data_IF_488443277658
#
_entry.id   IF_488443277658
#
_cell.length_a   1.000
_cell.length_b   1.000
_cell.length_c   1.000
_cell.angle_alpha   90.00
_cell.angle_beta   90.00
_cell.angle_gamma   90.00
#
_symmetry.space_group_name_H-M   'P 1'
#
loop_
_entity.id
_entity.type
_entity.pdbx_description
1 polymer ?
#
# COMPACT_ATOMS: atom_id res chain seq x y z
N UNK A 1 -26.25 -2.58 32.13
CA UNK A 1 -25.03 -1.80 31.79
C UNK A 1 -24.05 -2.58 31.31
N UNK A 2 -23.76 -2.64 29.82
CA UNK A 2 -22.46 -3.19 29.28
C UNK A 2 -21.76 -1.54 28.92
N UNK A 3 -20.79 -1.87 29.75
CA UNK A 3 -19.94 -0.26 29.60
C UNK A 3 -19.11 -0.63 28.50
N UNK A 4 -19.64 0.73 27.30
CA UNK A 4 -19.57 1.03 25.62
C UNK A 4 -17.48 1.64 25.94
N UNK A 5 -17.22 0.93 26.23
CA UNK A 5 -15.30 1.06 25.89
C UNK A 5 -15.11 -0.48 25.20
N UNK A 6 -15.68 -0.95 24.44
CA UNK A 6 -14.78 -1.66 23.89
C UNK A 6 -15.40 -1.99 22.47
N UNK A 7 -14.70 -0.51 21.56
CA UNK A 7 -15.08 -0.38 19.92
C UNK A 7 -13.83 -0.15 19.28
N UNK A 8 -12.47 0.12 19.86
CA UNK A 8 -11.32 0.57 19.08
C UNK A 8 -10.42 0.01 19.30
N UNK A 9 -10.04 -1.33 20.35
CA UNK A 9 -9.01 -2.01 20.47
C UNK A 9 -8.29 -2.76 19.85
N UNK A 10 -8.98 -3.32 18.95
CA UNK A 10 -8.78 -4.96 17.80
C UNK A 10 -9.28 -4.39 16.42
N UNK A 11 -9.24 -3.25 15.97
CA UNK A 11 -9.38 -2.57 14.79
C UNK A 11 -8.01 -3.08 13.90
N UNK A 12 -7.80 -4.70 13.52
CA UNK A 12 -6.31 -4.44 12.45
C UNK A 12 -6.49 -3.19 11.50
N UNK A 13 -6.30 -2.04 11.54
CA UNK A 13 -6.29 -0.94 10.31
C UNK A 13 -4.95 -1.54 9.60
N UNK A 14 -5.47 -1.06 7.88
CA UNK A 14 -4.31 -0.93 7.14
C UNK A 14 -4.32 0.16 6.78
N UNK A 15 -3.12 1.25 7.06
CA UNK A 15 -3.30 2.42 6.89
C UNK A 15 -2.24 3.10 5.21
N UNK A 16 -3.44 3.13 4.88
CA UNK A 16 -2.32 3.76 3.40
C UNK A 16 -1.94 5.56 3.75
N UNK A 17 -0.74 5.57 3.99
CA UNK A 17 -0.14 6.98 3.38
C UNK A 17 0.56 7.46 2.18
N UNK A 18 -0.23 8.74 1.90
CA UNK A 18 0.46 9.34 0.56
C UNK A 18 1.60 10.08 1.30
N UNK A 19 2.77 10.15 0.90
CA UNK A 19 3.80 11.12 1.01
C UNK A 19 4.27 12.09 -0.16
N UNK A 20 3.32 13.21 0.12
CA UNK A 20 3.69 14.16 -1.45
C UNK A 20 5.05 15.55 -0.86
N UNK A 21 4.99 15.42 0.52
CA UNK A 21 6.21 16.54 0.94
C UNK A 21 7.12 16.05 0.68
N UNK A 22 7.30 14.88 0.60
CA UNK A 22 8.99 14.34 0.83
C UNK A 22 9.97 14.72 -0.46
N UNK A 23 9.24 15.44 -1.46
CA UNK A 23 9.96 15.69 -2.86
C UNK A 23 9.90 16.82 -3.02
N UNK A 24 11.56 17.32 -3.07
CA UNK A 24 11.64 18.66 -3.67
C UNK A 24 10.96 18.78 -5.24
N UNK A 25 10.94 19.84 -5.68
CA UNK A 25 9.80 20.53 -6.73
C UNK A 25 10.69 20.63 -7.91
N UNK A 26 11.69 19.99 -8.29
CA UNK A 26 12.62 19.28 -9.11
C UNK A 26 13.20 17.86 -9.72
N UNK A 27 12.32 17.27 -9.75
CA UNK A 27 12.55 15.48 -9.44
C UNK A 27 12.63 15.51 -10.69
N UNK A 28 14.08 15.19 -10.94
CA UNK A 28 14.54 14.96 -12.82
C UNK A 28 14.61 13.33 -12.29
N UNK A 29 13.54 12.79 -13.24
CA UNK A 29 13.09 11.31 -13.49
C UNK A 29 14.33 10.93 -14.55
N UNK A 30 15.48 10.02 -14.06
CA UNK A 30 16.26 9.61 -14.80
C UNK A 30 15.87 7.68 -14.92
N UNK A 31 16.04 7.26 -16.25
CA UNK A 31 15.20 5.88 -16.46
C UNK A 31 16.30 4.70 -15.90
N UNK A 32 17.66 5.00 -15.92
CA UNK A 32 18.46 3.81 -15.99
C UNK A 32 18.71 3.88 -14.45
N UNK A 33 18.56 2.92 -13.89
CA UNK A 33 19.36 2.90 -12.79
C UNK A 33 18.92 0.99 -12.21
N UNK A 34 19.74 0.46 -12.03
CA UNK A 34 20.18 -0.80 -12.22
C UNK A 34 19.55 -1.57 -11.06
N UNK A 35 18.79 -2.52 -11.60
CA UNK A 35 17.37 -3.03 -9.97
C UNK A 35 18.07 -4.02 -8.88
N UNK A 36 19.57 -3.76 -9.01
CA UNK A 36 19.86 -4.25 -7.54
C UNK A 36 20.05 -2.81 -6.45
N UNK A 37 19.23 -3.13 -5.12
CA UNK A 37 19.27 -2.27 -4.24
C UNK A 37 18.66 -1.06 -4.42
N UNK A 38 17.23 -1.37 -4.27
CA UNK A 38 16.18 0.14 -4.61
C UNK A 38 15.54 0.01 -2.92
N UNK A 39 16.60 0.57 -2.01
CA UNK A 39 16.12 1.03 -0.46
C UNK A 39 15.69 -0.74 0.10
N UNK A 40 15.03 -0.07 1.08
CA UNK A 40 14.36 -1.11 1.80
C UNK A 40 12.70 -1.42 1.73
N UNK A 41 12.21 -2.28 1.70
CA UNK A 41 11.04 -1.95 1.30
C UNK A 41 10.45 -2.25 2.35
N UNK A 42 10.57 -2.88 4.02
CA UNK A 42 9.83 -2.85 5.01
C UNK A 42 10.76 -1.72 5.99
N UNK A 43 10.44 -0.41 6.35
CA UNK A 43 11.08 0.39 6.33
C UNK A 43 11.64 0.36 8.41
N UNK A 44 10.31 -0.61 9.06
CA UNK A 44 10.76 -1.20 10.60
C UNK A 44 12.56 -2.21 10.47
N UNK A 45 13.04 -2.31 8.76
CA UNK A 45 14.45 -3.00 9.47
C UNK A 45 15.11 -2.02 9.11
N UNK A 46 15.18 -0.73 8.69
CA UNK A 46 15.95 0.68 9.20
C UNK A 46 16.44 0.69 10.93
N UNK A 47 17.94 0.57 10.50
CA UNK A 47 18.71 0.73 11.49
C UNK A 47 18.39 1.76 12.75
N UNK A 48 17.84 3.25 11.80
CA UNK A 48 17.56 4.75 12.57
C UNK A 48 16.60 4.72 12.24
N UNK A 49 15.15 4.66 12.97
CA UNK A 49 13.26 5.36 12.36
C UNK A 49 13.57 6.68 12.45
N UNK A 50 14.69 7.60 11.68
CA UNK A 50 14.43 9.05 11.74
C UNK A 50 13.93 9.56 10.41
N UNK A 51 13.17 10.88 10.33
CA UNK A 51 12.76 11.18 9.59
C UNK A 51 13.68 11.34 8.15
N UNK A 52 14.85 11.82 8.13
CA UNK A 52 15.45 12.06 7.22
C UNK A 52 16.04 10.30 6.72
N UNK A 53 15.86 9.15 7.21
CA UNK A 53 16.31 8.06 6.69
C UNK A 53 15.07 7.51 6.04
N UNK A 54 13.93 7.77 6.57
CA UNK A 54 12.44 7.36 6.08
C UNK A 54 12.37 8.31 4.13
N UNK A 55 12.70 9.57 4.34
CA UNK A 55 12.92 10.55 3.52
C UNK A 55 13.40 10.08 2.35
N UNK A 56 15.10 9.76 2.97
CA UNK A 56 16.08 9.08 2.13
C UNK A 56 15.60 7.78 1.46
N UNK A 57 15.02 7.04 1.81
CA UNK A 57 14.62 5.49 1.49
C UNK A 57 13.83 5.49 0.68
N UNK A 58 12.47 6.17 0.91
CA UNK A 58 11.40 6.65 -0.12
C UNK A 58 11.72 7.66 -1.29
N UNK A 59 13.10 8.40 -1.34
CA UNK A 59 13.54 8.80 -2.22
C UNK A 59 14.54 7.51 -3.11
N UNK A 60 14.96 7.10 -2.83
CA UNK A 60 15.94 6.09 -2.93
C UNK A 60 14.66 5.07 -3.99
N UNK A 61 13.73 4.38 -3.23
CA UNK A 61 12.40 3.96 -3.66
C UNK A 61 11.93 4.09 -5.05
N UNK A 62 11.69 5.65 -4.73
CA UNK A 62 10.81 6.29 -5.90
C UNK A 62 12.07 6.58 -7.60
N UNK A 63 13.06 6.68 -7.13
CA UNK A 63 14.31 6.83 -8.75
C UNK A 63 14.14 5.02 -9.29
N UNK A 64 14.23 4.11 -8.43
CA UNK A 64 14.08 2.49 -8.69
C UNK A 64 12.48 2.16 -8.82
N UNK A 65 11.73 3.12 -9.62
CA UNK A 65 10.16 2.94 -9.79
C UNK A 65 9.46 2.20 -9.07
N UNK A 66 9.86 2.13 -7.70
CA UNK A 66 8.94 1.34 -6.54
C UNK A 66 8.23 2.59 -5.58
N UNK A 67 6.80 2.79 -5.94
CA UNK A 67 6.16 3.53 -5.21
C UNK A 67 5.38 3.44 -3.67
N UNK A 68 5.49 1.91 -3.48
CA UNK A 68 5.01 1.34 -1.98
C UNK A 68 5.91 0.94 -1.43
N UNK A 69 5.57 1.23 -0.03
CA UNK A 69 7.01 0.95 0.74
C UNK A 69 6.47 0.42 2.16
N UNK A 70 6.58 -0.77 2.63
CA UNK A 70 6.02 -0.83 4.00
C UNK A 70 6.68 0.22 5.14
N UNK A 71 6.01 0.33 6.24
CA UNK A 71 6.32 0.35 7.60
C UNK A 71 5.19 -0.29 8.39
N UNK A 72 6.07 -1.41 8.73
CA UNK A 72 5.27 -2.23 10.02
C UNK A 72 3.87 -2.51 8.97
N UNK A 73 2.91 -2.33 9.55
CA UNK A 73 1.38 -2.58 9.46
C UNK A 73 0.61 -1.58 8.26
N UNK A 74 1.54 -0.33 8.04
CA UNK A 74 1.31 1.02 7.38
C UNK A 74 1.67 0.31 6.30
N UNK A 75 1.12 0.81 4.97
CA UNK A 75 1.69 1.24 3.84
C UNK A 75 2.17 2.34 3.36
N UNK A 76 3.13 3.03 3.08
CA UNK A 76 2.88 3.91 2.03
C UNK A 76 3.54 4.16 1.01
N UNK A 77 2.40 5.43 -0.03
CA UNK A 77 2.36 5.22 -1.22
C UNK A 77 3.02 6.40 -1.71
N UNK A 78 4.05 6.81 -2.75
CA UNK A 78 4.64 8.04 -3.12
C UNK A 78 3.62 8.07 -4.51
N UNK A 79 3.09 8.94 -5.01
CA UNK A 79 2.46 9.81 -5.93
C UNK A 79 3.61 10.21 -6.99
N UNK A 80 3.72 8.67 -8.24
CA UNK A 80 4.73 9.39 -9.32
C UNK A 80 4.62 11.02 -10.37
N UNK A 81 3.05 11.03 -10.26
CA UNK A 81 2.32 12.38 -10.61
C UNK A 81 2.37 11.36 -12.30
N UNK A 82 2.44 10.39 -12.46
CA UNK A 82 2.18 9.86 -14.06
C UNK A 82 1.35 8.01 -13.76
N UNK A 83 1.00 7.87 -14.98
CA UNK A 83 0.13 6.30 -14.63
C UNK A 83 1.22 5.61 -14.93
N UNK A 84 1.10 4.80 -14.27
CA UNK A 84 2.24 3.16 -14.06
C UNK A 84 1.42 2.11 -14.27
N UNK A 85 2.16 1.10 -15.22
CA UNK A 85 1.87 -0.57 -16.10
C UNK A 85 1.39 -1.21 -14.94
N UNK A 86 1.49 -0.88 -13.83
CA UNK A 86 1.66 -2.21 -13.11
C UNK A 86 0.18 -2.18 -12.26
N UNK A 87 -0.96 -1.61 -12.76
CA UNK A 87 -2.39 -1.99 -11.99
C UNK A 87 -2.94 -3.09 -13.14
N UNK A 88 -2.89 -3.87 -13.21
CA UNK A 88 -3.43 -4.61 -14.29
C UNK A 88 -3.98 -6.44 -13.25
N UNK A 89 -4.67 -6.77 -14.00
CA UNK A 89 -5.36 -8.09 -13.63
C UNK A 89 -4.36 -9.28 -13.52
N UNK A 90 -3.52 -9.00 -13.78
CA UNK A 90 -2.49 -10.39 -13.84
C UNK A 90 -1.72 -9.77 -12.54
N UNK A 91 -1.73 -8.55 -12.52
CA UNK A 91 -0.66 -7.77 -10.99
C UNK A 91 -1.79 -8.37 -9.45
N UNK A 92 -2.76 -8.03 -9.72
CA UNK A 92 -4.04 -8.93 -8.74
C UNK A 92 -3.72 -10.46 -8.66
N UNK A 93 -3.68 -11.07 -9.77
CA UNK A 93 -3.37 -12.64 -9.43
C UNK A 93 -2.24 -13.06 -8.70
N UNK A 94 -0.96 -12.19 -9.39
CA UNK A 94 0.22 -12.33 -7.82
C UNK A 94 0.08 -11.90 -6.70
N UNK A 95 -0.72 -11.37 -6.59
CA UNK A 95 -1.00 -11.35 -4.56
C UNK A 95 -1.96 -12.10 -4.17
N UNK A 96 -2.94 -12.23 -5.41
CA UNK A 96 -3.92 -13.57 -4.51
C UNK A 96 -3.56 -14.66 -3.62
N UNK A 97 -3.58 -14.28 -2.72
CA UNK A 97 -3.51 -15.21 -1.85
C UNK A 97 -1.87 -16.04 -1.39
N UNK A 98 -1.33 -14.84 -1.88
CA UNK A 98 -0.03 -14.91 -1.46
C UNK A 98 1.07 -14.38 -0.22
N UNK A 99 1.59 -14.44 0.50
CA UNK A 99 2.41 -14.16 1.86
C UNK A 99 3.07 -13.05 1.48
N UNK A 100 2.58 -11.68 3.02
CA UNK A 100 2.87 -10.10 2.77
C UNK A 100 4.49 -9.74 2.21
N UNK A 101 5.14 -10.97 2.59
CA UNK A 101 6.75 -10.69 2.11
C UNK A 101 6.84 -11.44 1.15
N UNK A 102 6.28 -12.45 0.43
CA UNK A 102 6.39 -13.37 -0.65
C UNK A 102 6.64 -12.19 -1.89
N UNK A 103 5.96 -11.10 -2.61
CA UNK A 103 5.75 -10.45 -3.15
C UNK A 103 6.45 -9.16 -2.71
N UNK A 104 6.77 -7.63 -3.40
CA UNK A 104 7.33 -6.59 -3.46
C UNK A 104 5.99 -5.85 -2.53
N UNK A 105 6.04 -4.84 -1.88
CA UNK A 105 4.92 -3.61 -1.43
C UNK A 105 3.95 -3.66 -2.16
N UNK A 106 2.60 -3.60 -2.24
CA UNK A 106 1.69 -3.11 -2.96
C UNK A 106 0.35 -3.02 -2.09
N UNK A 107 -0.87 -2.26 -3.15
CA UNK A 107 -2.03 -1.71 -2.58
C UNK A 107 -2.95 -3.11 -2.81
N UNK A 108 -2.43 -3.89 -3.80
CA UNK A 108 -3.20 -5.93 -3.56
C UNK A 108 -3.10 -6.78 -2.53
N UNK A 109 -1.77 -6.40 -1.98
CA UNK A 109 -1.14 -7.07 -1.48
C UNK A 109 -1.82 -6.72 -0.09
N UNK A 110 -2.22 -5.23 0.35
CA UNK A 110 -2.53 -5.15 1.49
C UNK A 110 -4.28 -5.25 1.62
N UNK A 111 -4.74 -4.80 0.07
CA UNK A 111 -6.12 -5.63 0.16
C UNK A 111 -7.03 -7.36 0.01
N UNK A 112 -5.89 -8.11 -0.35
CA UNK A 112 -5.79 -9.18 0.19
C UNK A 112 -5.71 -9.89 1.46
N UNK A 113 -5.12 -9.26 2.34
CA UNK A 113 -4.40 -9.04 3.72
C UNK A 113 -5.97 -8.86 4.65
N UNK A 114 -6.68 -7.81 3.61
CA UNK A 114 -7.42 -7.32 4.64
C UNK A 114 -8.62 -8.15 4.66
N UNK A 115 -9.23 -8.69 2.93
CA UNK A 115 -9.67 -9.81 2.91
C UNK A 115 -9.84 -10.95 3.43
N UNK A 116 -8.22 -11.86 3.71
CA UNK A 116 -8.16 -12.52 4.22
C UNK A 116 -8.10 -12.55 5.73
N UNK A 117 -8.04 -11.70 6.67
CA UNK A 117 -8.32 -11.38 7.75
C UNK A 117 -9.92 -11.15 8.22
N UNK A 118 -10.71 -10.16 7.27
CA UNK A 118 -11.63 -10.81 7.23
C UNK A 118 -12.33 -12.11 7.42
N UNK A 119 -12.01 -12.99 6.80
CA UNK A 119 -12.70 -14.50 6.40
C UNK A 119 -12.09 -15.28 7.37
N UNK A 120 -11.00 -15.49 8.02
CA UNK A 120 -10.31 -15.56 8.95
C UNK A 120 -11.02 -15.25 10.44
N UNK A 121 -10.89 -14.29 10.59
CA UNK A 121 -11.35 -13.75 12.00
C UNK A 121 -12.96 -13.04 12.01
N UNK A 122 -13.75 -13.51 10.99
CA UNK A 122 -15.16 -13.24 10.93
C UNK A 122 -15.30 -11.87 11.64
N UNK A 123 -14.37 -11.12 11.34
CA UNK A 123 -14.34 -9.62 12.11
C UNK A 123 -14.18 -8.45 10.90
N UNK A 124 -15.29 -7.50 10.99
CA UNK A 124 -15.00 -6.36 10.32
C UNK A 124 -13.51 -5.96 9.98
N UNK A 125 -12.73 -5.73 8.94
CA UNK A 125 -11.76 -4.66 8.64
C UNK A 125 -11.82 -3.25 8.18
N UNK A 126 -10.90 -2.40 8.25
CA UNK A 126 -10.93 -1.36 7.78
C UNK A 126 -9.99 -0.71 7.20
N UNK A 127 -9.81 0.04 6.45
CA UNK A 127 -8.82 0.85 5.43
C UNK A 127 -8.73 2.28 5.60
N UNK A 128 -7.60 2.54 6.11
CA UNK A 128 -7.96 4.33 6.31
C UNK A 128 -6.87 5.17 5.33
N UNK A 129 -7.19 5.55 4.60
CA UNK A 129 -6.18 6.13 2.96
C UNK A 129 -6.02 7.84 3.65
N UNK A 130 -5.01 8.20 4.17
CA UNK A 130 -4.34 9.07 4.66
C UNK A 130 -3.14 10.22 3.67
N UNK A 131 -3.25 11.07 3.33
CA UNK A 131 -2.69 12.53 2.53
C UNK A 131 -2.87 13.36 2.46
N UNK A 132 -2.38 14.41 2.06
CA UNK A 132 -2.75 15.48 1.61
C UNK A 132 -3.90 15.57 -0.17
N UNK A 133 -4.29 16.74 -0.58
CA UNK A 133 -4.97 17.09 -1.84
C UNK A 133 -3.99 16.90 -2.88
N UNK A 134 -4.94 15.70 -3.62
CA UNK A 134 -4.56 15.40 -5.11
C UNK A 134 -3.29 14.37 -4.99
N UNK A 135 -3.15 13.91 -3.78
CA UNK A 135 -2.23 12.60 -3.81
C UNK A 135 -2.21 11.18 -4.01
N UNK A 136 -3.72 11.57 -4.75
CA UNK A 136 -3.94 10.05 -5.21
C UNK A 136 -4.83 8.86 -4.34
N UNK A 137 -5.31 9.35 -3.22
CA UNK A 137 -6.03 8.80 -2.05
C UNK A 137 -7.38 8.22 -2.81
N UNK A 138 -7.81 8.51 -3.59
CA UNK A 138 -9.34 8.61 -4.50
C UNK A 138 -8.61 7.13 -5.40
N UNK A 139 -7.95 7.37 -5.95
CA UNK A 139 -7.18 6.20 -6.97
C UNK A 139 -6.69 5.20 -6.26
N UNK A 140 -6.07 5.16 -5.42
CA UNK A 140 -5.70 4.19 -4.32
C UNK A 140 -7.31 3.45 -3.59
N UNK A 141 -8.45 4.12 -3.29
CA UNK A 141 -9.52 3.64 -3.08
C UNK A 141 -10.17 2.83 -3.97
N UNK A 142 -10.38 3.28 -5.50
CA UNK A 142 -10.67 2.90 -6.52
C UNK A 142 -9.72 1.43 -6.63
N UNK A 143 -8.65 1.31 -6.66
CA UNK A 143 -7.62 -0.26 -6.54
C UNK A 143 -8.25 -1.34 -5.75
N UNK A 144 -8.30 -0.56 -4.33
CA UNK A 144 -8.61 -1.55 -3.38
C UNK A 144 -10.12 -2.55 -3.53
N UNK A 145 -11.18 -1.21 -3.74
CA UNK A 145 -12.43 -1.77 -4.31
C UNK A 145 -12.54 -2.49 -5.32
N UNK A 146 -11.86 -2.13 -6.38
CA UNK A 146 -11.71 -3.19 -7.57
C UNK A 146 -11.04 -4.53 -7.47
N UNK A 147 -10.36 -4.44 -6.72
CA UNK A 147 -9.81 -5.84 -6.40
C UNK A 147 -10.53 -6.90 -4.83
N UNK A 148 -11.08 -6.28 -4.20
CA UNK A 148 -12.49 -6.71 -3.22
C UNK A 148 -13.80 -7.35 -4.15
N UNK A 149 -13.97 -6.43 -4.93
CA UNK A 149 -14.84 -6.86 -6.32
C UNK A 149 -14.38 -7.92 -7.05
N UNK A 150 -13.63 -8.05 -6.96
CA UNK A 150 -12.91 -9.30 -8.39
C UNK A 150 -12.57 -10.58 -7.47
N UNK A 151 -12.40 -10.48 -5.81
CA UNK A 151 -11.75 -11.71 -5.56
C UNK A 151 -13.31 -12.12 -4.63
N UNK A 152 -14.64 -11.44 -4.25
CA UNK A 152 -15.31 -11.63 -3.48
C UNK A 152 -16.49 -12.22 -4.69
N UNK A 153 -16.49 -11.54 -6.12
CA UNK A 153 -17.30 -11.85 -6.85
C UNK A 153 -17.01 -13.33 -7.58
N UNK A 154 -17.64 -14.71 -6.84
CA UNK A 154 -17.62 -15.21 -7.70
C UNK A 154 -18.05 -15.33 -9.09
N UNK A 155 -17.55 -15.62 -9.96
CA UNK A 155 -17.98 -15.74 -11.47
C UNK A 155 -18.80 -14.60 -11.91
N UNK A 156 -18.91 -14.54 -13.14
CA UNK A 156 -19.52 -13.95 -14.20
C UNK A 156 -20.73 -12.51 -13.81
N UNK A 157 -20.59 -11.56 -14.61
CA UNK A 157 -21.33 -10.51 -14.37
C UNK A 157 -22.69 -10.43 -13.80
N UNK A 158 -22.65 -9.97 -12.45
CA UNK A 158 -24.52 -9.26 -12.75
C UNK A 158 -24.52 -8.37 -14.35
N UNK A 159 -25.47 -8.90 -14.88
CA UNK A 159 -25.64 -8.04 -16.03
C UNK A 159 -27.21 -7.34 -15.58
#
# INVERSE_FOLDING_TARGET
MKNGEDLCTELRHAILFFATEFLPHAFHWQSNVNVQHVGVEDMVLLSKLTEQAIADNLKKRLHGNSIFTYIGPVLISVNPFKQMPYFTEKDMDQYQGAAQYENPPHIYALADNMYRNMLIDNESQCVIISGESGAGKTVAAKYIMSYISRISGGGPKVQ
#
